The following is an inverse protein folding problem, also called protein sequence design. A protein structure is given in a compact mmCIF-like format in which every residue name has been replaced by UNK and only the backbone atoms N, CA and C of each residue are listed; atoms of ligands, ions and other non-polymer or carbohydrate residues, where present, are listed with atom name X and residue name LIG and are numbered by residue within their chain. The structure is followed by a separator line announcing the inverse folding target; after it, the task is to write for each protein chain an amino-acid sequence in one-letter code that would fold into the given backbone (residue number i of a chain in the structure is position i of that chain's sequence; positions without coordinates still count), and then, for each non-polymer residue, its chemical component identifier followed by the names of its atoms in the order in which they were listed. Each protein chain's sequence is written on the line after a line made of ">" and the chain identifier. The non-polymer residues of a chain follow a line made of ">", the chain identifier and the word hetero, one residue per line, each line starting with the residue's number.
data_IF_468727665990
#
_entry.id   IF_468727665990
#
_cell.length_a   1.000
_cell.length_b   1.000
_cell.length_c   1.000
_cell.angle_alpha   90.00
_cell.angle_beta   90.00
_cell.angle_gamma   90.00
#
_symmetry.space_group_name_H-M   'P 1'
#
loop_
_entity.id
_entity.type
_entity.pdbx_description
1 polymer ?
#
# COMPACT_ATOMS: atom_id res chain seq x y z
N UNK A 1 -8.45 8.00 -21.28
CA UNK A 1 -9.47 7.40 -20.23
C UNK A 1 -8.27 7.17 -18.79
N UNK A 2 -8.74 8.84 -18.19
CA UNK A 2 -7.92 8.54 -16.72
C UNK A 2 -8.83 7.59 -15.62
N UNK A 3 -7.89 7.45 -14.63
CA UNK A 3 -8.25 6.11 -13.40
C UNK A 3 -9.81 7.24 -12.51
N UNK A 4 -9.76 8.17 -12.61
CA UNK A 4 -10.66 8.56 -11.96
C UNK A 4 -12.58 8.46 -13.36
N UNK A 5 -12.01 8.28 -14.56
CA UNK A 5 -13.26 7.95 -15.68
C UNK A 5 -13.57 6.64 -15.21
N UNK A 6 -12.87 5.65 -14.90
CA UNK A 6 -12.71 4.38 -14.65
C UNK A 6 -13.60 4.14 -13.18
N UNK A 7 -13.16 4.42 -12.51
CA UNK A 7 -13.88 5.00 -11.12
C UNK A 7 -15.58 5.22 -11.21
N UNK A 8 -15.75 6.45 -11.91
CA UNK A 8 -17.11 6.88 -11.89
C UNK A 8 -17.74 5.79 -12.87
N UNK A 9 -17.61 5.32 -14.19
CA UNK A 9 -17.77 4.19 -14.41
C UNK A 9 -18.09 3.54 -13.61
N UNK A 10 -17.75 3.01 -12.94
CA UNK A 10 -17.70 1.78 -11.71
C UNK A 10 -18.33 2.35 -10.51
N UNK A 11 -18.70 2.93 -10.17
CA UNK A 11 -19.39 3.53 -9.15
C UNK A 11 -20.99 3.78 -9.89
N UNK A 12 -21.15 4.57 -11.23
CA UNK A 12 -22.37 4.01 -11.76
C UNK A 12 -23.02 2.73 -11.83
N UNK A 13 -22.54 1.93 -12.15
CA UNK A 13 -22.77 0.63 -12.79
C UNK A 13 -23.13 -0.22 -11.32
N UNK A 14 -22.38 -0.49 -10.26
CA UNK A 14 -22.65 -1.04 -9.19
C UNK A 14 -23.50 -0.13 -8.13
N UNK A 15 -23.18 1.61 -7.98
CA UNK A 15 -24.23 1.93 -6.99
C UNK A 15 -23.38 1.84 -5.60
N UNK A 16 -22.65 1.72 -5.41
CA UNK A 16 -22.04 1.91 -4.01
C UNK A 16 -21.60 2.92 -3.91
N UNK A 17 -21.74 3.40 -2.00
CA UNK A 17 -21.55 4.32 -1.53
C UNK A 17 -20.10 4.10 -1.22
N UNK A 18 -19.33 3.09 -0.96
CA UNK A 18 -18.50 2.91 -0.61
C UNK A 18 -16.95 3.49 -1.19
N UNK A 19 -16.89 3.07 -2.55
CA UNK A 19 -16.22 4.00 -3.59
C UNK A 19 -15.89 5.21 -3.64
N UNK A 20 -14.49 5.68 -3.86
CA UNK A 20 -14.23 6.90 -4.16
C UNK A 20 -13.12 7.38 -2.78
N UNK A 21 -13.12 6.62 -1.79
CA UNK A 21 -11.77 6.62 -1.12
C UNK A 21 -10.60 5.94 -0.74
N UNK A 22 -9.41 6.17 -0.15
CA UNK A 22 -8.41 5.24 0.14
C UNK A 22 -9.12 4.06 0.50
N UNK A 23 -10.14 3.77 1.55
CA UNK A 23 -10.59 3.13 2.18
C UNK A 23 -11.72 2.72 2.46
N UNK A 24 -12.65 1.36 2.10
CA UNK A 24 -14.26 1.17 2.51
C UNK A 24 -13.97 1.25 3.77
N UNK A 25 -15.03 2.19 4.51
CA UNK A 25 -15.05 2.02 5.82
C UNK A 25 -16.86 1.37 6.42
N UNK A 26 -16.54 -0.02 6.59
CA UNK A 26 -18.03 -0.79 6.67
C UNK A 26 -18.40 -0.46 8.09
N UNK A 27 -19.21 0.77 8.52
CA UNK A 27 -19.47 1.20 9.75
C UNK A 27 -19.89 0.49 10.96
N UNK A 28 -20.93 -0.60 10.42
CA UNK A 28 -21.91 -1.65 11.12
C UNK A 28 -20.61 -2.66 11.49
N UNK A 29 -19.64 -2.73 11.33
CA UNK A 29 -18.76 -4.26 11.58
C UNK A 29 -17.41 -3.39 12.35
N UNK A 30 -17.38 -1.81 12.29
CA UNK A 30 -16.40 -1.36 12.40
C UNK A 30 -15.02 -1.32 11.91
N UNK A 31 -14.74 -1.81 10.66
CA UNK A 31 -13.66 -2.26 10.16
C UNK A 31 -13.58 -1.17 8.81
N UNK A 32 -12.00 -1.54 8.52
CA UNK A 32 -11.86 -0.28 7.80
C UNK A 32 -11.05 -1.26 6.56
N UNK A 33 -11.34 -1.42 5.23
CA UNK A 33 -10.48 -2.11 3.97
C UNK A 33 -10.17 -1.41 2.94
N UNK A 34 -8.76 -1.61 2.57
CA UNK A 34 -7.94 -0.71 1.62
C UNK A 34 -6.93 -2.07 0.69
N UNK A 35 -7.19 -1.54 -0.30
CA UNK A 35 -6.11 -2.60 -1.39
C UNK A 35 -5.44 -1.87 -2.79
N UNK A 36 -4.38 -2.11 -2.90
CA UNK A 36 -3.10 -1.71 -3.45
C UNK A 36 -2.76 -2.78 -4.51
N UNK A 37 -2.26 -2.95 -5.74
CA UNK A 37 -1.79 -3.80 -6.26
C UNK A 37 -0.38 -3.10 -7.01
N UNK A 38 0.45 -4.06 -6.93
CA UNK A 38 2.01 -3.63 -7.51
C UNK A 38 2.23 -4.68 -8.47
N UNK A 39 2.74 -4.02 -9.89
CA UNK A 39 2.56 -4.84 -11.04
C UNK A 39 3.90 -4.47 -11.66
N UNK A 40 4.75 -5.72 -11.86
CA UNK A 40 6.14 -5.59 -12.80
C UNK A 40 6.38 -4.47 -13.98
N UNK A 41 7.29 -4.14 -14.15
CA UNK A 41 7.06 -3.23 -15.38
C UNK A 41 6.38 -1.91 -15.30
N UNK A 42 5.81 -1.55 -14.12
CA UNK A 42 4.86 -0.60 -14.14
C UNK A 42 5.23 -0.11 -13.12
N UNK A 43 4.96 -0.60 -11.48
CA UNK A 43 5.14 0.12 -10.10
C UNK A 43 6.78 -0.52 -9.75
N UNK A 44 7.53 -1.11 -10.35
CA UNK A 44 8.72 -1.58 -9.96
C UNK A 44 9.38 -2.30 -10.99
N UNK A 45 10.39 -2.68 -11.20
CA UNK A 45 11.46 -3.94 -11.68
C UNK A 45 12.39 -4.46 -10.81
N UNK A 46 12.44 -5.75 -11.44
CA UNK A 46 13.23 -6.36 -10.74
C UNK A 46 14.64 -6.68 -10.14
N UNK A 47 15.11 -5.62 -11.26
CA UNK A 47 16.63 -5.23 -11.43
C UNK A 47 17.11 -3.69 -10.48
N UNK A 48 15.45 -3.17 -9.60
CA UNK A 48 15.83 -2.28 -9.15
C UNK A 48 15.62 -2.32 -7.33
N UNK A 49 14.80 -4.27 -7.29
CA UNK A 49 13.76 -3.94 -6.42
C UNK A 49 14.50 -5.28 -5.76
N UNK A 50 14.88 -5.77 -4.28
CA UNK A 50 15.11 -7.40 -4.00
C UNK A 50 13.85 -7.93 -3.52
N UNK A 51 13.54 -8.62 -3.84
CA UNK A 51 12.20 -9.87 -3.08
C UNK A 51 12.06 -9.04 -1.76
N UNK A 52 12.81 -8.93 -1.18
CA UNK A 52 13.06 -8.20 0.48
C UNK A 52 11.90 -6.79 0.36
N UNK A 53 12.69 -5.72 0.17
CA UNK A 53 12.12 -4.94 -0.56
C UNK A 53 10.24 -4.62 -1.30
N UNK A 54 10.16 -5.46 -2.29
CA UNK A 54 9.01 -5.58 -3.00
C UNK A 54 7.90 -6.30 -1.48
N UNK A 55 8.57 -7.26 -0.93
CA UNK A 55 7.70 -7.45 0.00
C UNK A 55 7.30 -6.45 1.23
N UNK A 56 8.48 -5.60 1.47
CA UNK A 56 8.10 -4.60 2.56
C UNK A 56 7.31 -3.25 1.87
N UNK A 57 7.19 -2.88 0.77
CA UNK A 57 6.72 -1.74 0.01
C UNK A 57 4.86 -2.34 -0.22
N UNK A 58 4.96 -3.19 -0.71
CA UNK A 58 3.38 -4.04 -0.80
C UNK A 58 2.26 -3.63 0.40
N UNK A 59 3.14 -4.31 1.89
CA UNK A 59 2.33 -4.16 2.88
C UNK A 59 2.49 -2.94 3.34
N UNK A 60 3.62 -2.13 2.82
CA UNK A 60 3.18 -0.76 4.10
C UNK A 60 2.83 0.09 3.19
N UNK A 61 2.16 0.31 1.62
CA UNK A 61 1.59 1.19 0.97
C UNK A 61 0.05 0.89 1.56
N UNK A 62 -0.58 -0.09 1.72
CA UNK A 62 -1.92 -0.67 2.46
C UNK A 62 -2.20 -0.49 3.42
N UNK A 63 -1.07 -0.63 4.52
CA UNK A 63 -1.35 -0.28 5.97
C UNK A 63 -0.97 1.18 6.27
N UNK A 64 -0.07 1.82 4.99
CA UNK A 64 -0.40 3.61 5.27
C UNK A 64 -1.44 4.07 4.88
N UNK A 65 -2.46 3.39 3.82
CA UNK A 65 -4.19 3.69 4.13
C UNK A 65 -5.02 3.27 5.41
N UNK A 66 -4.94 2.49 5.81
CA UNK A 66 -5.36 2.01 7.24
C UNK A 66 -5.28 3.03 8.40
N UNK A 67 -3.39 3.27 8.31
CA UNK A 67 -3.23 4.30 9.31
C UNK A 67 -4.05 6.02 9.25
N UNK A 68 -3.94 6.34 7.71
CA UNK A 68 -4.37 7.28 7.31
C UNK A 68 -5.99 7.48 7.66
N UNK A 69 -7.03 6.86 7.45
CA UNK A 69 -8.35 6.97 7.80
C UNK A 69 -8.28 6.48 9.08
N UNK A 70 -7.35 6.32 9.99
CA UNK A 70 -7.47 6.70 11.37
C UNK A 70 -8.01 5.04 12.17
N UNK A 71 -7.91 3.82 11.35
CA UNK A 71 -7.77 2.52 12.16
C UNK A 71 -6.80 1.84 13.02
N UNK A 72 -6.63 1.18 13.46
CA UNK A 72 -5.39 0.22 13.39
C UNK A 72 -5.27 -0.95 12.33
N UNK A 73 -4.20 -1.23 11.80
CA UNK A 73 -3.98 -2.80 11.06
C UNK A 73 -4.77 -3.66 11.79
N UNK A 74 -4.47 -4.48 11.25
CA UNK A 74 -5.32 -5.70 12.43
C UNK A 74 -4.68 -7.20 10.90
N UNK A 75 -5.22 -7.43 10.03
CA UNK A 75 -5.24 -8.12 9.57
C UNK A 75 -4.65 -7.81 7.88
N UNK A 76 -4.04 -8.95 6.72
CA UNK A 76 -3.81 -8.62 5.77
C UNK A 76 -3.91 -9.85 5.07
N UNK A 77 -4.34 -9.82 3.76
CA UNK A 77 -4.14 -11.01 2.55
C UNK A 77 -3.07 -10.51 1.41
N UNK A 78 -2.83 -11.61 0.51
CA UNK A 78 -1.14 -11.51 0.07
C UNK A 78 -1.73 -12.11 -1.59
N UNK A 79 -2.10 -11.81 -2.35
CA UNK A 79 -2.49 -12.33 -3.91
C UNK A 79 -1.25 -12.27 -4.25
N UNK A 80 0.08 -13.58 -4.81
CA UNK A 80 1.01 -13.42 -5.32
C UNK A 80 0.74 -14.05 -6.73
N UNK A 81 0.69 -13.10 -8.22
CA UNK A 81 1.14 -14.07 -9.27
C UNK A 81 2.28 -14.08 -9.93
N UNK A 82 2.88 -15.07 -10.16
CA UNK A 82 4.45 -14.76 -9.95
C UNK A 82 4.90 -15.84 -11.53
N UNK A 83 5.92 -15.55 -12.08
CA UNK A 83 6.22 -16.26 -13.37
C UNK A 83 7.37 -18.23 -12.89
N UNK A 84 7.33 -18.49 -14.18
CA UNK A 84 7.50 -19.73 -13.82
C UNK A 84 9.38 -19.69 -13.31
N UNK A 85 9.53 -19.13 -13.47
CA UNK A 85 11.28 -18.84 -13.48
C UNK A 85 11.38 -17.79 -11.36
N UNK A 86 10.49 -17.78 -10.81
CA UNK A 86 10.66 -17.44 -9.81
C UNK A 86 10.82 -18.59 -8.60
N UNK A 87 11.72 -18.84 -8.07
CA UNK A 87 12.45 -19.26 -7.08
C UNK A 87 11.68 -19.56 -5.09
N UNK A 88 11.71 -20.59 -4.48
CA UNK A 88 11.07 -20.60 -3.43
C UNK A 88 11.83 -19.33 -2.08
N UNK A 89 13.21 -19.04 -2.75
CA UNK A 89 13.91 -18.19 -1.93
C UNK A 89 13.51 -16.90 -2.63
N UNK A 90 13.17 -16.45 -3.32
CA UNK A 90 12.47 -15.25 -3.91
C UNK A 90 10.40 -15.22 -2.58
N UNK A 91 9.96 -15.83 -2.51
CA UNK A 91 9.24 -15.99 -1.92
C UNK A 91 9.46 -15.85 -0.72
N UNK A 92 10.60 -17.07 0.20
CA UNK A 92 10.69 -16.58 0.99
C UNK A 92 11.46 -15.12 1.80
N UNK A 93 12.42 -13.96 1.13
CA UNK A 93 12.79 -13.07 1.07
C UNK A 93 11.45 -11.72 1.14
N UNK A 94 10.77 -12.45 -0.20
CA UNK A 94 9.64 -11.69 -0.02
C UNK A 94 8.82 -11.34 1.21
N UNK A 95 8.34 -12.48 1.97
CA UNK A 95 7.44 -12.82 3.29
C UNK A 95 8.14 -12.34 4.18
N UNK A 96 9.87 -12.27 4.12
CA UNK A 96 10.76 -11.64 5.40
C UNK A 96 10.38 -10.24 5.34
N UNK A 97 10.52 -9.49 3.86
CA UNK A 97 10.40 -8.09 3.91
C UNK A 97 9.06 -7.53 4.18
N UNK A 98 7.69 -8.47 3.80
CA UNK A 98 6.46 -8.15 4.69
C UNK A 98 6.10 -8.36 5.73
N UNK A 99 6.91 -9.19 6.54
CA UNK A 99 6.68 -9.02 8.16
C UNK A 99 6.96 -8.08 8.56
N UNK A 100 8.12 -7.27 8.36
CA UNK A 100 8.78 -6.25 8.71
C UNK A 100 7.76 -4.71 8.78
N UNK A 101 6.91 -4.97 7.64
CA UNK A 101 5.82 -3.60 7.67
C UNK A 101 4.95 -4.01 7.95
N UNK A 102 4.10 -5.31 8.53
CA UNK A 102 2.50 -5.23 9.36
C UNK A 102 2.34 -4.61 10.50
N UNK A 103 3.25 -3.96 11.32
CA UNK A 103 2.27 -2.67 12.27
C UNK A 103 1.69 -3.10 13.09
N UNK A 104 1.81 -4.68 13.32
CA UNK A 104 0.90 -5.19 14.32
C UNK A 104 0.27 -5.91 13.74
N UNK A 105 0.02 -6.12 12.08
CA UNK A 105 -1.07 -6.62 11.77
C UNK A 105 -0.50 -8.47 11.53
N UNK A 106 -1.33 -9.20 10.75
CA UNK A 106 -1.41 -10.17 10.42
C UNK A 106 -1.47 -10.84 9.12
N UNK A 107 -0.90 -11.30 8.55
CA UNK A 107 -1.14 -11.99 7.54
C UNK A 107 -1.97 -13.14 7.86
N UNK A 108 -2.94 -13.38 7.11
CA UNK A 108 -4.20 -14.46 7.49
C UNK A 108 -4.26 -15.24 6.65
N UNK A 109 -3.51 -15.13 5.19
CA UNK A 109 -4.05 -15.79 3.59
C UNK A 109 -3.66 -14.84 2.76
N UNK A 110 -4.17 -15.41 1.63
CA UNK A 110 -3.96 -14.99 0.17
C UNK A 110 -3.98 -15.93 -1.04
N UNK A 111 -3.40 -15.77 -1.61
CA UNK A 111 -3.32 -16.35 -3.01
C UNK A 111 -2.24 -16.74 -3.78
N UNK A 112 -1.89 -17.98 -4.55
CA UNK A 112 -0.57 -17.79 -5.22
C UNK A 112 -1.16 -18.57 -6.89
N UNK A 113 -0.51 -17.75 -8.19
CA UNK A 113 -0.90 -17.99 -9.51
C UNK A 113 0.00 -18.14 -10.06
N UNK A 114 0.18 -18.34 -11.65
CA UNK A 114 1.11 -18.53 -12.43
C UNK A 114 0.99 -16.96 -13.47
N UNK A 115 1.94 -16.14 -14.06
CA UNK A 115 1.64 -15.34 -14.71
C UNK A 115 2.78 -15.28 -15.44
N UNK A 116 2.74 -14.03 -16.69
CA UNK A 116 4.17 -13.80 -17.15
C UNK A 116 5.09 -13.12 -16.60
N UNK A 117 4.56 -12.08 -15.46
CA UNK A 117 5.12 -11.01 -14.63
C UNK A 117 4.71 -11.18 -13.55
N UNK A 118 5.52 -10.72 -12.20
CA UNK A 118 5.08 -10.51 -10.88
C UNK A 118 3.88 -9.54 -11.01
N UNK A 119 2.86 -9.82 -10.03
CA UNK A 119 1.90 -9.20 -9.80
C UNK A 119 1.35 -9.28 -8.31
N UNK A 120 1.07 -8.45 -7.48
CA UNK A 120 1.28 -8.74 -6.05
C UNK A 120 -0.19 -7.86 -5.90
N UNK A 121 -0.93 -8.37 -5.08
CA UNK A 121 -2.28 -7.47 -4.70
C UNK A 121 -2.16 -7.89 -3.51
N UNK A 122 -2.69 -6.86 -2.61
CA UNK A 122 -2.62 -6.70 -1.07
C UNK A 122 -3.61 -6.30 -0.23
N UNK A 123 -4.96 -7.21 0.16
CA UNK A 123 -6.05 -6.38 0.75
C UNK A 123 -5.44 -6.41 2.55
N UNK A 124 -5.49 -5.18 2.97
CA UNK A 124 -5.45 -4.86 4.55
C UNK A 124 -6.90 -4.87 5.24
N UNK A 125 -7.13 -5.11 6.25
CA UNK A 125 -8.08 -4.55 7.43
C UNK A 125 -7.60 -4.06 8.57
N UNK A 126 -8.12 -3.05 8.75
CA UNK A 126 -7.99 -2.26 9.86
C UNK A 126 -9.26 -2.41 10.65
N UNK A 127 -9.24 -2.10 12.15
CA UNK A 127 -10.19 -2.18 13.09
C UNK A 127 -10.77 -0.42 13.92
N UNK A 128 -11.49 -0.35 13.94
CA UNK A 128 -11.71 1.15 14.07
C UNK A 128 -11.84 1.55 15.58
N UNK A 129 -11.59 0.14 16.34
CA UNK A 129 -12.12 0.65 17.81
C UNK A 129 -12.50 1.62 18.34
N UNK A 130 -13.76 2.19 17.49
CA UNK A 130 -14.37 3.49 18.81
C UNK A 130 -13.72 4.36 17.91
N UNK A 131 -12.16 4.43 17.29
CA UNK A 131 -11.73 5.84 16.55
C UNK A 131 -12.66 6.54 15.71
N UNK A 132 -12.58 7.76 15.23
CA UNK A 132 -13.31 8.41 14.45
C UNK A 132 -12.35 8.17 12.67
N UNK A 133 -13.19 7.78 11.99
CA UNK A 133 -12.32 7.23 10.95
C UNK A 133 -12.67 8.33 9.93
N UNK A 134 -11.60 9.00 9.22
CA UNK A 134 -11.14 10.27 8.32
C UNK A 134 -11.51 9.72 6.61
N UNK A 135 -12.30 10.47 5.89
CA UNK A 135 -12.37 10.49 4.69
C UNK A 135 -12.25 11.67 3.87
N UNK A 136 -11.41 11.28 2.86
CA UNK A 136 -11.40 12.47 1.72
C UNK A 136 -12.08 14.04 1.75
N UNK A 137 -13.91 13.20 1.62
CA UNK A 137 -14.85 14.42 1.56
C UNK A 137 -14.89 15.20 3.03
N UNK A 138 -13.91 14.81 4.10
CA UNK A 138 -14.05 15.15 5.64
C UNK A 138 -13.54 16.79 5.97
N UNK A 139 -12.84 16.85 4.81
CA UNK A 139 -11.91 18.14 5.20
C UNK A 139 -13.11 19.22 4.90
N UNK A 140 -12.66 20.20 5.72
CA UNK A 140 -13.51 21.79 5.73
C UNK A 140 -12.69 23.06 5.71
N UNK A 141 -13.38 24.35 5.32
CA UNK A 141 -12.54 25.59 5.13
C UNK A 141 -12.20 25.79 6.50
N UNK A 142 -11.14 26.17 7.29
CA UNK A 142 -10.46 26.54 8.24
C UNK A 142 -9.70 25.17 8.84
N UNK A 143 -9.57 23.82 8.40
CA UNK A 143 -8.91 23.10 8.93
C UNK A 143 -7.32 23.19 8.52
N UNK A 144 -6.80 23.02 9.50
CA UNK A 144 -5.13 23.06 9.29
C UNK A 144 -4.46 21.74 8.66
N UNK A 145 -3.65 22.27 7.49
CA UNK A 145 -2.99 20.84 6.74
C UNK A 145 -1.50 20.81 7.50
N UNK A 146 -1.57 19.64 8.04
CA UNK A 146 -0.11 19.07 9.00
C UNK A 146 0.41 17.75 7.98
N UNK A 147 1.44 18.33 7.70
CA UNK A 147 2.44 18.00 6.90
C UNK A 147 3.64 17.60 7.79
N UNK A 148 4.08 16.16 7.53
CA UNK A 148 5.73 15.47 8.33
C UNK A 148 6.50 14.88 7.29
N UNK A 149 7.97 15.30 7.56
CA UNK A 149 9.37 14.79 7.04
C UNK A 149 9.18 15.42 5.45
N UNK A 150 10.28 15.08 4.47
CA UNK A 150 10.69 15.93 3.44
C UNK A 150 9.78 15.12 1.98
N UNK A 151 9.29 15.99 1.81
CA UNK A 151 8.71 15.59 0.34
C UNK A 151 9.32 15.70 -0.84
N UNK A 152 8.88 14.12 -1.87
CA UNK A 152 10.11 14.50 -3.29
C UNK A 152 11.19 13.46 -3.28
N UNK A 153 11.53 12.84 -1.60
CA UNK A 153 12.60 12.19 -1.97
C UNK A 153 12.12 10.83 -2.68
N UNK A 154 11.07 10.21 -2.12
CA UNK A 154 10.71 9.14 -3.34
C UNK A 154 11.02 9.11 -4.87
N UNK A 155 10.22 10.54 -4.94
CA UNK A 155 10.27 10.64 -6.96
C UNK A 155 12.14 11.08 -7.04
N UNK A 156 12.81 11.79 -6.33
CA UNK A 156 14.23 11.55 -6.15
C UNK A 156 15.29 10.22 -6.47
N UNK A 157 14.28 9.35 -5.38
CA UNK A 157 14.67 8.06 -6.06
C UNK A 157 14.07 7.34 -6.85
N UNK A 158 13.45 7.51 -7.59
CA UNK A 158 12.94 7.16 -8.55
C UNK A 158 13.93 7.11 -10.02
N UNK A 159 14.01 8.41 -9.69
CA UNK A 159 14.83 9.37 -11.02
C UNK A 159 16.38 8.24 -10.87
N UNK A 160 17.03 8.83 -9.50
CA UNK A 160 18.18 7.90 -9.13
C UNK A 160 18.46 6.49 -9.97
N UNK A 161 17.28 5.63 -9.59
CA UNK A 161 17.14 4.08 -10.22
C UNK A 161 16.96 4.30 -11.59
N UNK A 162 16.23 5.49 -12.62
CA UNK A 162 16.15 5.76 -13.96
C UNK A 162 17.27 5.51 -14.39
N UNK A 163 17.87 6.96 -14.07
CA UNK A 163 19.60 7.45 -14.78
C UNK A 163 20.57 6.46 -14.03
N UNK A 164 20.87 5.43 -13.57
CA UNK A 164 21.67 4.38 -13.07
C UNK A 164 22.48 5.11 -11.76
N UNK A 165 21.84 6.35 -11.14
CA UNK A 165 22.37 7.27 -9.99
C UNK A 165 22.98 5.98 -8.74
N UNK A 166 23.38 6.09 -7.84
CA UNK A 166 23.90 5.33 -6.79
C UNK A 166 23.37 6.04 -5.09
N UNK A 167 22.92 6.83 -4.93
CA UNK A 167 22.44 7.97 -3.96
C UNK A 167 21.52 6.65 -3.12
N UNK A 168 22.67 5.98 -2.31
CA UNK A 168 21.93 5.13 -1.38
C UNK A 168 20.48 5.57 -0.60
N UNK A 169 20.72 7.13 -0.12
CA UNK A 169 19.43 7.17 0.65
C UNK A 169 18.20 7.84 -0.56
N UNK A 170 18.17 8.16 -1.17
CA UNK A 170 17.12 8.09 -2.50
C UNK A 170 17.12 7.14 -2.65
N UNK A 171 17.45 5.98 -3.14
CA UNK A 171 16.95 4.75 -3.43
C UNK A 171 15.99 4.17 -2.23
N UNK A 172 16.58 4.07 -1.10
CA UNK A 172 16.20 3.78 0.03
C UNK A 172 14.36 4.34 -0.10
N UNK A 173 14.55 5.91 0.43
CA UNK A 173 13.26 6.55 -0.09
C UNK A 173 12.52 6.23 -0.25
N UNK A 174 12.98 5.77 -1.57
CA UNK A 174 11.88 4.96 -2.90
C UNK A 174 10.52 3.95 -2.64
N UNK A 175 11.62 2.80 -2.35
CA UNK A 175 11.06 1.48 -1.45
C UNK A 175 10.74 1.69 -0.38
N UNK A 176 11.18 2.32 0.48
CA UNK A 176 10.60 1.76 2.31
C UNK A 176 9.62 3.70 2.51
N UNK A 177 8.64 3.28 2.09
CA UNK A 177 7.86 4.45 2.88
C UNK A 177 8.65 4.04 4.34
N UNK A 178 8.71 5.16 4.91
CA UNK A 178 9.42 5.02 6.33
C UNK A 178 7.92 5.74 7.52
N UNK A 179 7.61 5.10 7.73
CA UNK A 179 6.53 4.95 8.91
C UNK A 179 7.64 5.06 10.06
N UNK A 180 7.16 6.94 10.17
CA UNK A 180 8.23 7.30 11.29
C UNK A 180 7.29 8.10 12.30
N UNK A 181 6.27 8.02 11.65
CA UNK A 181 5.44 9.06 12.40
C UNK A 181 4.28 8.35 13.43
N UNK A 182 4.17 8.34 14.49
CA UNK A 182 3.09 8.46 15.53
C UNK A 182 2.32 9.29 14.61
N UNK A 183 0.68 8.24 14.29
CA UNK A 183 0.15 9.57 13.79
C UNK A 183 -0.33 10.62 15.11
N UNK A 184 -0.85 11.85 14.55
CA UNK A 184 -1.49 12.80 15.96
C UNK A 184 -3.13 12.24 16.40
N UNK A 185 -3.14 10.97 15.79
CA UNK A 185 -3.95 10.37 16.85
C UNK A 185 -4.13 8.84 17.58
N UNK A 186 -2.98 8.92 17.60
CA UNK A 186 -2.31 7.83 18.34
C UNK A 186 -2.41 8.00 19.57
#
# INVERSE_FOLDING_TARGET
>A
MKELDFINIIKQQIGSSYIGDDCAYLKELGIVISQDSLVENIHFKRAWATPFQLGYKSIAVNISDILASGAKPAYVTVALSLPNNIDGKFVEEFYKGAKTALHGAEIIGGDITGSERIFISVTAIGITAGRCISSRSSAKPGYKIITRGKYGLSSAGLNELILGGENKDLIRAHFCLLYTSPSPRD
#
